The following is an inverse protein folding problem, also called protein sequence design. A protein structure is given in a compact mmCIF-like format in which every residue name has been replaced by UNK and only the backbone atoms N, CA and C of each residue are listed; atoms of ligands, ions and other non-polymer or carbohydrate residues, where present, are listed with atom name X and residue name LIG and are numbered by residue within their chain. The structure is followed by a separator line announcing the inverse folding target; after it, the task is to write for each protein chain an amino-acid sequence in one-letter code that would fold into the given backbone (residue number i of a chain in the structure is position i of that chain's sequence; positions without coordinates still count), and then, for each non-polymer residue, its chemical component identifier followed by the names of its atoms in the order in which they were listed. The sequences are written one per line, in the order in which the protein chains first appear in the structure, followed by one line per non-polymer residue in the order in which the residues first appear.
data_IF_385189102746
#
_entry.id   IF_385189102746
#
_cell.length_a   1.000
_cell.length_b   1.000
_cell.length_c   1.000
_cell.angle_alpha   90.00
_cell.angle_beta   90.00
_cell.angle_gamma   90.00
#
_symmetry.space_group_name_H-M   'P 1'
#
loop_
_entity.id
_entity.type
_entity.pdbx_description
1 polymer ?
#
# COMPACT_ATOMS: atom_id res chain seq x y z
N UNK A 1 4.01 -62.81 12.56
CA UNK A 1 3.65 -62.17 13.78
C UNK A 1 4.80 -61.69 14.66
N UNK A 2 5.45 -62.02 15.25
CA UNK A 2 6.48 -62.11 16.02
C UNK A 2 7.19 -60.64 15.76
N UNK A 3 7.64 -60.66 14.36
CA UNK A 3 8.72 -59.67 13.67
C UNK A 3 8.20 -57.92 13.35
N UNK A 4 6.80 -58.24 12.58
CA UNK A 4 5.79 -56.78 13.31
C UNK A 4 5.65 -56.04 14.32
N UNK A 5 5.23 -57.60 15.42
CA UNK A 5 5.34 -56.63 16.73
C UNK A 5 6.48 -55.90 17.43
N UNK A 6 7.84 -56.41 17.46
CA UNK A 6 8.89 -55.99 17.63
C UNK A 6 9.44 -54.77 16.76
N UNK A 7 8.77 -54.70 15.86
CA UNK A 7 9.24 -53.43 14.91
C UNK A 7 7.93 -52.30 15.63
N UNK A 8 6.91 -52.71 15.92
CA UNK A 8 5.81 -51.84 16.41
C UNK A 8 6.61 -51.16 17.67
N UNK A 9 7.07 -51.95 18.93
CA UNK A 9 7.55 -51.94 20.37
C UNK A 9 9.33 -50.58 19.84
N UNK A 10 9.65 -50.85 18.66
CA UNK A 10 10.72 -50.54 18.14
C UNK A 10 10.63 -48.68 17.47
N UNK A 11 9.42 -48.78 16.86
CA UNK A 11 8.64 -47.38 16.87
C UNK A 11 8.72 -46.44 17.61
N UNK A 12 8.39 -46.84 19.68
CA UNK A 12 7.70 -46.06 20.13
C UNK A 12 6.72 -45.88 19.98
N UNK A 13 5.68 -45.58 21.36
CA UNK A 13 4.39 -44.69 21.16
C UNK A 13 4.25 -43.28 20.69
N UNK A 14 3.38 -42.76 20.23
CA UNK A 14 2.97 -41.51 19.49
C UNK A 14 3.51 -40.33 20.65
N UNK A 15 5.04 -40.08 20.74
CA UNK A 15 4.33 -39.26 22.58
C UNK A 15 3.38 -37.89 22.69
N UNK A 16 2.60 -38.29 23.68
CA UNK A 16 1.66 -37.06 23.44
C UNK A 16 2.01 -35.72 23.60
N UNK A 17 3.06 -35.62 24.06
CA UNK A 17 4.03 -34.36 24.02
C UNK A 17 4.38 -33.66 22.63
N UNK A 18 4.74 -34.83 21.76
CA UNK A 18 4.69 -34.43 20.36
C UNK A 18 3.46 -33.70 19.60
N UNK A 19 2.48 -34.48 19.70
CA UNK A 19 1.51 -34.34 19.16
C UNK A 19 0.58 -32.88 19.88
N UNK A 20 1.06 -32.05 21.34
CA UNK A 20 0.74 -31.24 21.88
C UNK A 20 1.47 -29.53 20.94
N UNK A 21 2.75 -30.56 21.08
CA UNK A 21 3.97 -29.75 20.44
C UNK A 21 3.70 -29.01 19.03
N UNK A 22 3.39 -30.28 18.44
CA UNK A 22 2.81 -29.49 17.07
C UNK A 22 1.61 -29.22 16.85
N UNK A 23 0.30 -29.22 17.74
CA UNK A 23 -0.89 -28.36 17.63
C UNK A 23 -0.40 -26.50 18.41
N UNK A 24 0.24 -26.92 19.19
CA UNK A 24 0.80 -25.45 19.41
C UNK A 24 1.34 -24.12 18.72
N UNK A 25 2.14 -24.95 17.93
CA UNK A 25 3.18 -24.60 16.62
C UNK A 25 2.14 -24.07 15.52
N UNK A 26 1.34 -25.35 15.12
CA UNK A 26 0.34 -24.95 14.47
C UNK A 26 -0.92 -23.85 14.27
N UNK A 27 -1.15 -23.56 15.94
CA UNK A 27 -1.75 -22.39 16.13
C UNK A 27 -1.27 -21.06 15.96
N UNK A 28 0.40 -21.15 16.74
CA UNK A 28 1.12 -19.68 16.33
C UNK A 28 1.36 -19.68 14.76
N UNK A 29 1.18 -20.67 13.89
CA UNK A 29 1.51 -20.52 12.79
C UNK A 29 -0.03 -19.80 11.98
N UNK A 30 -1.02 -20.15 12.07
CA UNK A 30 -1.97 -19.84 11.74
C UNK A 30 -2.24 -18.41 11.94
N UNK A 31 -2.14 -18.11 13.10
CA UNK A 31 -2.31 -16.88 14.11
C UNK A 31 -1.30 -16.01 13.30
N UNK A 32 0.10 -16.29 13.32
CA UNK A 32 1.08 -15.22 12.53
C UNK A 32 0.99 -15.09 11.01
N UNK A 33 0.47 -16.33 10.52
CA UNK A 33 0.06 -16.04 8.46
C UNK A 33 -1.29 -15.45 8.40
N UNK A 34 -1.99 -15.11 9.19
CA UNK A 34 -3.78 -14.40 9.36
C UNK A 34 -2.88 -13.18 9.78
N UNK A 35 -2.16 -12.56 10.54
CA UNK A 35 -1.77 -11.13 11.08
C UNK A 35 -0.91 -10.85 9.67
N UNK A 36 0.05 -11.74 9.07
CA UNK A 36 0.64 -11.09 7.56
C UNK A 36 -0.43 -10.71 6.83
N UNK A 37 -0.77 -11.69 6.52
CA UNK A 37 -2.06 -10.68 5.58
C UNK A 37 -2.72 -9.92 5.74
N UNK A 38 -3.42 -9.86 7.04
CA UNK A 38 -3.82 -8.89 7.52
C UNK A 38 -2.91 -7.27 7.05
N UNK A 39 -1.82 -7.42 7.78
CA UNK A 39 -0.86 -6.46 7.59
C UNK A 39 -0.89 -5.92 5.69
N UNK A 40 -0.82 -7.23 5.04
CA UNK A 40 -0.07 -6.77 3.27
C UNK A 40 -1.17 -6.47 3.02
N UNK A 41 -2.78 -6.80 3.29
CA UNK A 41 -3.69 -6.04 2.81
C UNK A 41 -4.31 -4.30 3.57
N UNK A 42 -3.65 -4.26 4.55
CA UNK A 42 -3.84 -2.56 5.06
C UNK A 42 -2.45 -1.97 4.04
N UNK A 43 -1.58 -2.46 4.10
CA UNK A 43 -0.57 -1.94 2.88
C UNK A 43 -0.96 -1.68 1.68
N UNK A 44 -1.37 -2.43 1.31
CA UNK A 44 -1.75 -1.91 -0.22
C UNK A 44 -2.89 -1.27 -0.32
N UNK A 45 -3.75 -1.40 0.79
CA UNK A 45 -5.00 -0.40 0.48
C UNK A 45 -4.42 1.05 0.91
N UNK A 46 -3.38 1.17 1.85
CA UNK A 46 -3.03 2.47 1.74
C UNK A 46 -2.43 2.90 0.82
N UNK A 47 -1.46 2.30 -0.03
CA UNK A 47 -1.17 2.77 -1.23
C UNK A 47 -2.02 3.49 -2.18
N UNK A 48 -2.85 2.72 -2.43
CA UNK A 48 -4.34 2.63 -2.72
C UNK A 48 -4.65 3.92 -2.54
N UNK A 49 -4.91 4.44 -0.97
CA UNK A 49 -5.50 5.84 -0.52
C UNK A 49 -4.17 7.11 -1.27
N UNK A 50 -3.15 6.60 -1.08
CA UNK A 50 -1.77 7.35 -1.48
C UNK A 50 -2.62 7.57 -3.34
N UNK A 51 -2.21 6.93 -3.50
CA UNK A 51 -2.68 6.89 -5.45
C UNK A 51 -3.79 7.99 -5.67
N UNK A 52 -5.40 7.72 -4.99
CA UNK A 52 -6.24 8.57 -5.21
C UNK A 52 -6.00 9.46 -4.63
N UNK A 53 -5.37 10.14 -3.58
CA UNK A 53 -5.67 11.74 -2.84
C UNK A 53 -4.19 12.05 -3.83
N UNK A 54 -2.94 11.87 -4.45
CA UNK A 54 -2.23 12.34 -5.67
C UNK A 54 -2.82 12.64 -7.11
N UNK A 55 -3.80 11.66 -7.18
CA UNK A 55 -4.64 12.26 -8.39
C UNK A 55 -5.27 13.19 -7.83
N UNK A 56 -6.06 13.59 -6.64
CA UNK A 56 -7.00 14.48 -6.34
C UNK A 56 -6.21 16.10 -6.14
N UNK A 57 -5.01 15.72 -5.43
CA UNK A 57 -3.89 17.14 -5.59
C UNK A 57 -3.68 17.63 -6.50
N UNK A 58 -3.53 16.63 -7.95
CA UNK A 58 -3.26 17.43 -9.02
C UNK A 58 -4.11 17.73 -9.92
N UNK A 59 -5.31 17.34 -9.52
CA UNK A 59 -6.61 18.05 -10.50
C UNK A 59 -7.13 19.03 -9.58
N UNK A 60 -6.98 19.50 -8.15
CA UNK A 60 -7.10 20.96 -7.49
C UNK A 60 -6.07 21.47 -7.93
N UNK A 61 -4.88 21.18 -7.79
CA UNK A 61 -3.54 22.33 -8.35
C UNK A 61 -3.89 22.93 -9.93
N UNK A 62 -4.31 22.06 -10.79
CA UNK A 62 -4.69 22.22 -12.33
C UNK A 62 -5.84 23.47 -12.18
N UNK A 63 -6.76 22.84 -11.18
CA UNK A 63 -8.04 23.98 -10.95
C UNK A 63 -7.53 25.10 -10.73
N UNK A 64 -7.12 25.36 -9.61
CA UNK A 64 -6.85 26.85 -8.93
C UNK A 64 -5.48 27.18 -10.12
N UNK A 65 -4.70 26.46 -10.30
CA UNK A 65 -3.61 27.34 -11.25
C UNK A 65 -4.16 28.30 -12.89
N UNK A 66 -5.48 27.37 -13.28
CA UNK A 66 -6.34 28.08 -14.14
C UNK A 66 -6.66 29.13 -13.86
N UNK A 67 -7.44 29.05 -12.78
CA UNK A 67 -8.22 30.71 -12.19
C UNK A 67 -6.66 31.50 -12.03
N UNK A 68 -5.96 31.04 -11.23
CA UNK A 68 -4.53 32.01 -11.33
C UNK A 68 -4.34 32.84 -12.87
N UNK A 69 -4.27 31.87 -12.97
CA UNK A 69 -3.74 32.37 -14.74
C UNK A 69 -5.18 33.27 -15.26
N UNK A 70 -6.02 33.08 -15.04
CA UNK A 70 -7.53 33.86 -15.41
C UNK A 70 -6.97 35.06 -14.57
N UNK A 71 -6.77 35.59 -13.54
CA UNK A 71 -7.19 36.84 -13.26
C UNK A 71 -5.61 37.26 -13.29
N UNK A 72 -4.55 36.58 -13.51
CA UNK A 72 -3.27 37.62 -13.85
C UNK A 72 -3.66 37.51 -15.23
N UNK A 73 -4.14 37.18 -16.30
CA UNK A 73 -4.52 37.85 -17.52
C UNK A 73 -5.27 39.24 -17.83
N UNK A 74 -6.31 39.04 -16.86
CA UNK A 74 -7.14 40.26 -16.31
C UNK A 74 -6.18 41.30 -15.80
N UNK A 75 -5.72 41.06 -14.23
CA UNK A 75 -4.84 42.40 -13.91
C UNK A 75 -3.71 42.77 -14.99
N UNK A 76 -3.39 41.96 -15.83
CA UNK A 76 -1.93 42.51 -16.74
C UNK A 76 -2.80 43.54 -18.25
N UNK A 77 -4.04 42.97 -18.85
CA UNK A 77 -4.56 43.70 -19.22
C UNK A 77 -5.20 45.16 -18.57
N UNK A 78 -5.28 45.52 -17.16
CA UNK A 78 -5.60 46.34 -16.94
C UNK A 78 -4.62 47.14 -16.57
N UNK A 79 -3.21 46.49 -16.41
CA UNK A 79 -2.09 47.16 -16.12
C UNK A 79 -1.26 47.98 -17.02
N UNK A 80 -1.47 47.00 -18.11
CA UNK A 80 -0.54 47.55 -19.49
C UNK A 80 -1.55 48.18 -20.47
N UNK A 81 -2.86 48.52 -20.56
CA UNK A 81 -3.80 49.01 -21.46
C UNK A 81 -4.04 48.08 -22.47
N UNK A 82 -4.11 46.64 -22.49
CA UNK A 82 -3.69 45.73 -23.56
C UNK A 82 -2.67 44.38 -23.23
N UNK A 83 -2.58 43.96 -24.65
CA UNK A 83 -1.50 42.74 -24.74
C UNK A 83 -2.39 41.27 -24.45
N UNK A 84 -1.33 40.52 -24.29
CA UNK A 84 -1.70 39.39 -23.89
C UNK A 84 -0.37 38.49 -23.35
N UNK A 85 -1.14 37.53 -22.40
CA UNK A 85 0.00 37.15 -21.34
C UNK A 85 -0.61 35.73 -21.00
N UNK A 86 0.72 35.04 -20.11
CA UNK A 86 0.18 33.49 -19.49
C UNK A 86 0.86 33.06 -18.48
N UNK A 87 0.23 32.42 -17.74
CA UNK A 87 1.07 31.72 -16.83
C UNK A 87 1.63 30.12 -17.66
N UNK A 88 2.50 29.86 -17.50
CA UNK A 88 3.31 28.45 -17.59
C UNK A 88 3.79 28.19 -17.02
N UNK A 89 3.03 26.76 -16.26
CA UNK A 89 3.98 25.54 -15.27
C UNK A 89 5.20 25.04 -15.65
N UNK A 90 6.29 25.31 -15.48
CA UNK A 90 7.55 24.74 -15.42
C UNK A 90 7.97 23.30 -14.43
N UNK A 91 8.50 22.29 -15.21
CA UNK A 91 9.01 21.43 -14.13
C UNK A 91 10.88 21.64 -14.35
N UNK A 92 11.17 21.10 -13.25
CA UNK A 92 13.05 20.60 -12.92
C UNK A 92 13.37 20.59 -13.97
N UNK A 93 13.02 20.00 -14.87
CA UNK A 93 13.66 19.49 -16.22
C UNK A 93 13.24 20.37 -17.44
N UNK A 94 12.61 21.30 -17.55
CA UNK A 94 12.42 22.55 -18.35
C UNK A 94 13.54 23.78 -18.03
N UNK A 95 14.21 23.63 -17.11
CA UNK A 95 15.14 24.86 -16.64
C UNK A 95 16.75 24.07 -16.87
#
# INVERSE_FOLDING_TARGET
MLRLRHQLELIGGIDEEVVKEHKEAEERYTFLSTQVGDLREAIASTEKIVDELDEQIRKQSEAAFKIINQEFQKYFKVLFGGGSCSLVKMSKEDI
#
